data_IF_663946705866
#
_entry.id   IF_663946705866
#
_cell.length_a   1.000
_cell.length_b   1.000
_cell.length_c   1.000
_cell.angle_alpha   90.00
_cell.angle_beta   90.00
_cell.angle_gamma   90.00
#
_symmetry.space_group_name_H-M   'P 1'
#
loop_
_entity.id
_entity.type
_entity.pdbx_description
1 polymer ?
#
# COMPACT_ATOMS: atom_id res chain seq x y z
N UNK A 1 3.78 32.87 12.51
CA UNK A 1 3.71 32.16 10.96
C UNK A 1 5.52 31.73 10.54
N UNK A 2 5.52 30.86 10.33
CA UNK A 2 6.46 29.87 9.27
C UNK A 2 6.02 29.60 8.19
N UNK A 3 6.52 30.01 6.98
CA UNK A 3 5.82 30.02 5.35
C UNK A 3 6.75 28.12 5.07
N UNK A 4 6.29 27.41 5.51
CA UNK A 4 6.09 26.12 4.92
C UNK A 4 6.42 26.48 3.22
N UNK A 5 7.05 26.69 2.75
CA UNK A 5 7.09 26.56 1.02
C UNK A 5 7.93 24.74 0.90
N UNK A 6 6.52 23.67 1.49
CA UNK A 6 6.56 22.45 1.45
C UNK A 6 7.15 21.89 0.11
N UNK A 7 8.67 21.44 -0.03
CA UNK A 7 9.32 20.35 -1.01
C UNK A 7 8.22 19.15 -1.61
N UNK A 8 7.89 18.85 -2.56
CA UNK A 8 7.13 17.86 -2.79
C UNK A 8 7.76 16.45 -3.16
N UNK A 9 7.81 15.13 -3.17
CA UNK A 9 8.78 14.29 -4.15
C UNK A 9 7.37 13.45 -4.36
N UNK A 10 7.37 12.94 -5.21
CA UNK A 10 6.15 11.92 -6.21
C UNK A 10 6.53 11.15 -6.82
N UNK A 11 6.20 9.58 -6.37
CA UNK A 11 6.37 8.33 -6.77
C UNK A 11 6.48 8.20 -7.81
N UNK A 12 7.21 7.56 -8.99
CA UNK A 12 7.27 7.17 -10.59
C UNK A 12 5.61 6.49 -10.58
N UNK A 13 5.19 6.25 -10.13
CA UNK A 13 3.70 5.33 -10.45
C UNK A 13 2.61 6.52 -10.58
N UNK A 14 2.74 7.60 -9.87
CA UNK A 14 2.04 9.08 -10.20
C UNK A 14 1.92 9.58 -11.09
N UNK A 15 1.12 10.17 -11.46
CA UNK A 15 0.74 10.64 -13.07
C UNK A 15 1.07 12.41 -12.88
N UNK A 16 1.85 12.73 -13.76
CA UNK A 16 1.83 14.48 -13.61
C UNK A 16 1.38 15.42 -15.29
N UNK A 17 0.94 16.38 -14.98
CA UNK A 17 0.68 17.30 -16.53
C UNK A 17 2.30 17.79 -16.12
N UNK A 18 2.88 18.21 -17.40
CA UNK A 18 3.62 18.75 -17.80
C UNK A 18 5.32 18.18 -17.65
N UNK A 19 5.75 18.35 -18.50
CA UNK A 19 7.52 17.96 -17.81
C UNK A 19 7.88 16.94 -17.71
N UNK A 20 7.58 15.65 -16.85
CA UNK A 20 7.82 14.60 -16.19
C UNK A 20 7.50 13.51 -16.68
N UNK A 21 8.17 12.66 -17.38
CA UNK A 21 7.83 11.51 -17.61
C UNK A 21 7.55 10.23 -16.93
N UNK A 22 6.26 9.37 -16.99
CA UNK A 22 6.42 8.03 -16.29
C UNK A 22 7.03 6.81 -16.72
N UNK A 23 7.90 6.19 -15.72
CA UNK A 23 8.31 5.08 -16.27
C UNK A 23 8.24 3.86 -15.53
N UNK A 24 7.00 4.00 -13.72
CA UNK A 24 6.69 3.18 -13.23
C UNK A 24 7.92 2.71 -12.28
N UNK A 25 9.28 2.67 -12.69
CA UNK A 25 10.54 2.24 -12.40
C UNK A 25 11.29 1.21 -13.72
N UNK A 26 10.35 1.25 -14.91
CA UNK A 26 11.11 0.36 -15.88
C UNK A 26 11.80 1.18 -16.36
N UNK A 27 12.79 0.52 -17.65
CA UNK A 27 13.71 0.45 -18.46
C UNK A 27 13.08 1.99 -19.60
N UNK A 28 11.96 1.78 -19.76
CA UNK A 28 11.42 1.98 -21.41
C UNK A 28 10.04 3.26 -20.01
N UNK A 29 9.89 4.68 -20.73
CA UNK A 29 9.01 5.72 -20.91
C UNK A 29 7.55 4.96 -20.95
N UNK A 30 6.40 4.99 -20.47
CA UNK A 30 5.27 4.53 -20.51
C UNK A 30 4.49 5.55 -21.68
N UNK A 31 3.07 4.99 -22.27
CA UNK A 31 2.41 5.56 -23.27
C UNK A 31 1.77 6.79 -22.51
N UNK A 32 2.17 8.18 -23.51
CA UNK A 32 1.42 9.52 -22.46
C UNK A 32 -0.10 9.39 -22.12
N UNK A 33 -0.82 8.46 -22.54
CA UNK A 33 -2.26 8.44 -21.67
C UNK A 33 -1.65 7.93 -19.88
N UNK A 34 -0.24 7.47 -20.17
CA UNK A 34 -0.08 7.68 -18.60
C UNK A 34 0.54 8.79 -18.07
N UNK A 35 0.36 10.02 -18.25
CA UNK A 35 0.77 11.30 -18.06
C UNK A 35 0.10 12.13 -17.92
N UNK A 36 -1.05 11.95 -17.40
CA UNK A 36 -1.96 12.98 -16.52
C UNK A 36 -2.62 12.63 -15.14
N UNK A 37 -2.36 13.66 -14.76
CA UNK A 37 -3.19 13.67 -13.20
C UNK A 37 -4.27 13.03 -12.68
N UNK A 38 -3.71 12.01 -11.65
CA UNK A 38 -4.91 11.30 -10.82
C UNK A 38 -6.29 12.72 -10.32
N UNK A 39 -6.82 11.79 -9.58
CA UNK A 39 -7.11 12.59 -8.27
C UNK A 39 -6.79 12.46 -7.32
N UNK A 40 -5.79 11.58 -6.58
CA UNK A 40 -4.52 11.69 -5.48
C UNK A 40 -4.28 13.11 -6.17
N UNK A 41 -3.24 13.15 -7.13
CA UNK A 41 -2.12 13.97 -7.91
C UNK A 41 -2.97 15.57 -8.13
N UNK A 42 -4.48 15.16 -8.67
CA UNK A 42 -5.00 16.55 -9.01
C UNK A 42 -5.46 17.31 -7.88
N UNK A 43 -5.81 16.42 -6.27
CA UNK A 43 -6.01 17.38 -4.73
C UNK A 43 -4.59 17.82 -4.86
N UNK A 44 -3.60 16.94 -4.70
CA UNK A 44 -2.42 18.05 -4.41
C UNK A 44 -1.54 19.06 -4.80
N UNK A 45 -2.08 18.97 -6.71
CA UNK A 45 -1.63 20.58 -7.24
C UNK A 45 -2.91 21.38 -6.95
N UNK A 46 -4.10 21.37 -6.64
CA UNK A 46 -4.99 21.97 -5.89
C UNK A 46 -4.24 22.59 -4.63
N UNK A 47 -3.68 22.44 -4.25
CA UNK A 47 -2.58 23.03 -2.80
C UNK A 47 -1.74 23.57 -3.23
N UNK A 48 -0.91 23.91 -4.28
CA UNK A 48 -0.16 24.95 -5.11
C UNK A 48 1.33 23.97 -4.66
N UNK A 49 1.68 23.32 -4.71
CA UNK A 49 2.83 22.40 -3.91
C UNK A 49 4.18 22.60 -4.92
N UNK A 50 5.31 22.90 -4.73
CA UNK A 50 6.47 22.68 -5.44
C UNK A 50 6.93 21.24 -5.36
N UNK A 51 6.60 21.19 -7.02
CA UNK A 51 6.72 19.30 -7.07
C UNK A 51 8.66 19.26 -7.79
N UNK A 52 9.01 19.08 -6.76
CA UNK A 52 10.78 18.20 -7.00
C UNK A 52 10.77 17.24 -8.11
N UNK A 53 10.23 16.46 -8.45
CA UNK A 53 10.32 15.27 -9.36
C UNK A 53 9.34 14.11 -9.05
N UNK A 54 10.35 13.28 -9.93
CA UNK A 54 9.64 11.56 -9.73
C UNK A 54 10.51 11.04 -9.10
N UNK A 55 10.04 10.26 -8.06
CA UNK A 55 11.08 9.34 -6.83
C UNK A 55 10.99 8.23 -7.17
N UNK A 56 12.51 7.55 -7.25
CA UNK A 56 12.70 5.84 -7.39
C UNK A 56 11.77 5.00 -7.01
N UNK A 57 11.07 3.83 -8.11
CA UNK A 57 10.70 3.11 -7.54
C UNK A 57 11.21 1.78 -7.95
N UNK A 58 10.52 0.75 -7.51
CA UNK A 58 10.71 -0.95 -8.27
C UNK A 58 10.03 -0.55 -9.47
N UNK A 59 10.32 -1.67 -10.14
CA UNK A 59 9.76 -1.72 -11.79
C UNK A 59 7.99 -2.41 -11.44
N UNK A 60 7.23 -1.21 -12.06
CA UNK A 60 5.95 -1.83 -11.70
C UNK A 60 5.70 -1.86 -9.80
N UNK A 61 6.10 -1.33 -8.79
CA UNK A 61 6.13 -1.87 -7.85
C UNK A 61 6.35 -2.87 -7.52
N UNK A 62 6.94 -3.83 -7.60
CA UNK A 62 6.87 -5.04 -7.76
C UNK A 62 8.24 -5.82 -6.53
N UNK A 63 8.70 -5.26 -5.81
CA UNK A 63 9.55 -5.57 -4.53
C UNK A 63 9.64 -4.63 -3.25
N UNK A 64 9.56 -5.09 -2.53
CA UNK A 64 10.20 -4.78 -1.18
C UNK A 64 11.22 -4.23 -0.69
N UNK A 65 12.45 -4.65 -1.26
CA UNK A 65 13.70 -3.70 -1.19
C UNK A 65 14.50 -3.01 -1.77
N UNK A 66 13.45 -2.06 -2.51
CA UNK A 66 13.84 -0.97 -3.64
C UNK A 66 14.84 -1.28 -4.29
N UNK A 67 15.33 -2.43 -4.71
CA UNK A 67 16.13 -3.07 -6.18
C UNK A 67 15.72 -2.64 -7.44
N UNK A 68 16.52 -2.43 -8.02
CA UNK A 68 15.86 -1.86 -9.51
C UNK A 68 16.90 -2.09 -10.60
N UNK A 69 16.98 -3.24 -11.27
CA UNK A 69 18.44 -4.16 -12.48
C UNK A 69 18.32 -2.66 -13.40
N UNK A 70 17.47 -1.76 -13.37
CA UNK A 70 17.48 -0.84 -15.00
C UNK A 70 18.19 0.76 -13.94
N UNK A 71 18.14 0.97 -12.75
CA UNK A 71 18.23 2.28 -12.41
C UNK A 71 19.24 1.94 -11.10
N UNK A 72 19.38 1.09 -10.46
CA UNK A 72 20.23 0.87 -9.16
C UNK A 72 19.38 0.89 -8.29
N UNK A 73 19.66 0.85 -6.91
CA UNK A 73 18.74 0.97 -6.16
C UNK A 73 19.43 2.62 -5.19
N UNK A 74 18.88 3.35 -4.76
CA UNK A 74 18.70 4.43 -3.98
C UNK A 74 19.78 4.17 -2.88
N UNK A 75 20.93 4.67 -2.18
CA UNK A 75 21.31 4.59 -1.24
C UNK A 75 20.34 5.00 0.25
N UNK A 76 19.93 3.81 0.87
CA UNK A 76 19.75 4.20 2.17
C UNK A 76 20.51 6.01 3.26
N UNK A 77 19.96 5.92 3.55
CA UNK A 77 20.63 7.81 4.06
C UNK A 77 21.25 7.13 5.49
N UNK A 78 21.20 6.30 6.26
CA UNK A 78 21.59 5.38 7.49
C UNK A 78 22.48 4.96 7.29
N UNK A 79 23.67 4.52 6.18
CA UNK A 79 24.52 4.37 6.13
C UNK A 79 25.47 4.97 4.94
N UNK A 80 26.69 6.22 5.30
CA UNK A 80 27.37 6.66 4.67
C UNK A 80 28.23 5.49 4.14
N UNK A 81 28.56 4.68 4.57
CA UNK A 81 29.97 3.57 4.24
C UNK A 81 29.32 2.55 3.55
N UNK A 82 28.42 2.13 4.36
CA UNK A 82 28.02 0.61 3.17
C UNK A 82 26.24 0.74 2.71
N UNK A 83 26.33 0.40 1.74
CA UNK A 83 24.73 0.56 0.62
C UNK A 83 23.96 -0.01 1.22
N UNK A 84 23.10 0.13 1.66
CA UNK A 84 21.97 -0.31 2.57
C UNK A 84 20.73 -0.36 2.13
N UNK A 85 19.88 -1.04 1.85
CA UNK A 85 18.05 -1.35 1.28
C UNK A 85 17.74 0.03 1.32
N UNK A 86 17.26 0.62 0.81
CA UNK A 86 16.12 1.54 1.24
C UNK A 86 14.69 1.33 1.67
N UNK A 87 14.64 -0.02 1.49
CA UNK A 87 13.15 -0.49 1.56
C UNK A 87 12.37 -0.44 0.22
N UNK A 88 11.20 -0.91 -0.43
CA UNK A 88 10.48 -0.57 -1.22
C UNK A 88 9.00 -1.14 -1.20
N UNK A 89 8.43 -1.08 -2.27
CA UNK A 89 8.90 -0.34 -3.61
C UNK A 89 9.05 1.45 -3.90
N UNK A 90 8.22 2.00 -2.85
CA UNK A 90 8.39 3.97 -2.82
C UNK A 90 9.73 3.95 -2.18
N UNK A 91 11.09 3.88 -2.87
CA UNK A 91 12.09 3.37 -2.19
C UNK A 91 12.94 4.85 -1.91
N UNK A 92 12.55 5.88 -3.17
CA UNK A 92 13.09 7.20 -3.39
C UNK A 92 12.53 8.25 -2.63
N UNK A 93 11.26 7.61 -1.90
CA UNK A 93 10.20 8.86 -1.67
C UNK A 93 10.51 9.44 -0.19
N UNK A 94 10.89 7.37 0.40
CA UNK A 94 11.61 7.53 1.73
C UNK A 94 13.38 7.95 1.47
N UNK A 95 13.70 7.94 0.79
CA UNK A 95 15.18 8.75 0.49
C UNK A 95 15.22 10.22 0.44
N UNK A 96 14.89 10.90 -0.46
CA UNK A 96 13.90 11.90 -0.68
C UNK A 96 13.87 12.74 0.10
N UNK A 97 12.62 12.46 1.69
CA UNK A 97 12.62 13.06 2.63
C UNK A 97 13.57 12.99 3.76
N UNK A 98 14.68 11.87 4.22
CA UNK A 98 15.82 12.24 4.55
C UNK A 98 16.79 12.96 4.17
N UNK A 99 16.84 12.96 2.77
CA UNK A 99 18.04 13.67 1.70
C UNK A 99 17.60 15.35 1.91
N UNK A 100 16.42 15.47 2.43
CA UNK A 100 15.70 17.24 2.12
C UNK A 100 15.70 17.89 0.88
N UNK A 101 15.25 16.18 -0.09
CA UNK A 101 14.64 17.23 -1.22
C UNK A 101 13.06 17.11 -1.49
N UNK A 102 12.82 16.30 -0.43
CA UNK A 102 11.11 16.56 0.15
C UNK A 102 10.98 16.64 1.28
N UNK A 103 9.80 17.59 1.34
CA UNK A 103 8.94 17.67 2.89
C UNK A 103 7.57 16.52 2.75
N UNK A 104 7.48 16.47 1.57
CA UNK A 104 6.47 15.28 1.72
C UNK A 104 6.43 14.50 0.23
N UNK A 105 5.82 13.40 0.52
CA UNK A 105 6.14 12.28 -0.45
C UNK A 105 5.33 11.44 -0.69
N UNK A 106 4.96 10.95 -2.27
CA UNK A 106 3.15 10.50 -2.22
C UNK A 106 4.04 9.34 -2.51
N UNK A 107 3.58 8.11 -1.81
CA UNK A 107 4.16 6.18 -2.61
C UNK A 107 2.61 5.72 -2.48
N UNK A 108 2.88 4.46 -3.31
CA UNK A 108 1.81 3.59 -3.00
C UNK A 108 1.93 1.96 -2.27
N UNK A 109 0.90 1.51 -1.98
CA UNK A 109 1.75 0.16 -0.68
C UNK A 109 0.39 -0.68 -1.16
N UNK A 110 0.75 -1.36 -1.91
CA UNK A 110 0.02 -2.65 -2.24
C UNK A 110 0.27 -3.88 -1.23
N UNK A 111 1.54 -3.68 -0.67
CA UNK A 111 2.00 -4.92 0.81
C UNK A 111 2.65 -4.79 1.65
N UNK A 112 3.08 -2.94 1.72
CA UNK A 112 4.20 -2.63 2.81
C UNK A 112 5.11 -1.60 1.38
N UNK A 113 4.50 -1.36 0.61
CA UNK A 113 5.41 -0.38 0.08
C UNK A 113 5.48 1.02 0.05
N UNK A 114 4.76 1.70 0.93
CA UNK A 114 4.81 3.03 1.67
C UNK A 114 6.04 2.47 2.76
N UNK A 115 5.03 1.84 4.05
CA UNK A 115 5.33 1.49 5.38
C UNK A 115 6.57 0.64 5.26
N UNK A 116 7.47 -0.22 4.24
CA UNK A 116 8.50 -0.55 4.00
C UNK A 116 9.76 0.61 4.38
N UNK A 117 9.51 1.33 3.27
CA UNK A 117 10.74 1.96 2.85
C UNK A 117 10.47 3.08 4.28
N UNK A 118 9.21 3.19 4.59
CA UNK A 118 9.17 4.49 5.58
C UNK A 118 9.86 3.99 7.35
N UNK A 119 9.83 2.74 7.50
CA UNK A 119 10.42 2.00 7.93
C UNK A 119 12.28 1.99 7.94
N UNK A 120 12.35 1.21 6.95
CA UNK A 120 13.64 1.44 6.58
C UNK A 120 14.58 2.79 6.41
N UNK A 121 13.70 3.99 6.27
CA UNK A 121 14.60 4.76 5.86
C UNK A 121 14.19 6.16 7.40
N UNK A 122 13.70 5.74 8.16
CA UNK A 122 13.26 6.19 9.16
C UNK A 122 12.36 7.39 9.14
N UNK A 123 11.22 7.23 8.24
CA UNK A 123 10.35 8.31 8.38
C UNK A 123 8.91 7.65 8.63
N UNK A 124 8.09 8.64 8.14
CA UNK A 124 6.34 8.20 8.75
C UNK A 124 5.60 7.68 7.58
N UNK A 125 5.45 6.34 7.37
CA UNK A 125 4.49 6.16 6.16
C UNK A 125 3.12 5.80 6.85
N UNK A 126 2.21 6.42 6.04
CA UNK A 126 0.75 6.15 6.04
C UNK A 126 0.11 5.31 4.29
N UNK A 127 -0.44 4.01 4.79
CA UNK A 127 -1.13 3.40 3.97
C UNK A 127 -2.68 3.50 4.92
N UNK A 128 -3.47 4.34 3.42
CA UNK A 128 -4.36 4.63 3.71
C UNK A 128 -5.71 3.33 3.62
N UNK A 129 -6.66 3.93 4.22
CA UNK A 129 -7.56 2.56 4.37
C UNK A 129 -8.18 2.07 2.67
N UNK A 130 -8.34 1.17 2.56
CA UNK A 130 -8.58 0.57 0.56
C UNK A 130 -9.54 1.01 -0.05
N UNK A 131 -9.56 1.62 -0.83
CA UNK A 131 -10.63 2.74 -1.48
C UNK A 131 -10.98 3.93 -1.10
N UNK A 132 -10.10 4.46 -0.31
CA UNK A 132 -10.06 5.49 0.31
C UNK A 132 -10.02 7.16 -0.31
N UNK A 133 -8.46 6.70 -1.12
CA UNK A 133 -7.80 7.56 -2.66
C UNK A 133 -8.28 7.06 -3.39
N UNK A 134 -8.67 7.30 -4.79
CA UNK A 134 -8.66 6.70 -6.20
C UNK A 134 -7.44 6.20 -6.70
N UNK A 135 -7.45 5.06 -7.28
CA UNK A 135 -6.28 3.97 -8.04
C UNK A 135 -6.10 4.87 -9.26
N UNK A 136 -7.13 5.88 -9.46
CA UNK A 136 -6.85 6.27 -11.34
C UNK A 136 -5.62 6.87 -11.26
N UNK A 137 -5.43 6.55 -12.57
CA UNK A 137 -4.26 6.92 -12.87
C UNK A 137 -2.97 6.97 -11.93
N UNK A 138 -3.07 6.07 -11.33
CA UNK A 138 -1.65 5.14 -11.10
C UNK A 138 -1.20 3.67 -11.75
N UNK A 139 -0.06 3.55 -11.85
CA UNK A 139 0.25 2.65 -12.69
C UNK A 139 -0.24 1.35 -11.77
N UNK A 140 -0.71 0.16 -12.02
CA UNK A 140 -1.24 -0.85 -11.46
C UNK A 140 0.07 -1.70 -11.15
N UNK A 141 0.41 -2.09 -9.75
CA UNK A 141 0.98 -3.54 -10.05
C UNK A 141 -0.38 -4.69 -9.38
N UNK A 142 -1.58 -3.96 -8.64
CA UNK A 142 -2.57 -4.54 -8.27
C UNK A 142 -3.71 -4.01 -7.58
N UNK A 143 -4.95 -3.67 -8.81
CA UNK A 143 -5.70 -3.06 -8.31
C UNK A 143 -6.88 -3.49 -7.54
N UNK A 144 -6.72 -4.26 -6.99
CA UNK A 144 -7.50 -5.18 -5.56
C UNK A 144 -6.76 -4.64 -4.32
N UNK A 145 -5.61 -4.46 -4.53
CA UNK A 145 -4.54 -4.19 -3.34
C UNK A 145 -3.36 -3.08 -3.33
N UNK A 146 -3.46 -2.27 -4.18
CA UNK A 146 -2.90 -0.86 -4.35
C UNK A 146 -3.72 0.16 -3.88
N UNK A 147 -2.83 0.62 -2.50
CA UNK A 147 -3.63 1.77 -1.88
C UNK A 147 -2.36 2.91 -2.05
N UNK A 148 -3.07 3.77 -2.00
CA UNK A 148 -2.41 5.33 -2.34
C UNK A 148 -1.86 6.03 -0.70
N UNK A 149 -0.89 6.43 -0.48
CA UNK A 149 -0.14 6.42 1.09
C UNK A 149 0.55 7.87 0.58
N UNK A 150 0.63 7.83 1.88
CA UNK A 150 2.05 9.22 2.29
C UNK A 150 3.38 8.97 2.94
N UNK A 151 4.38 9.66 2.54
CA UNK A 151 5.85 9.49 3.71
C UNK A 151 5.95 10.98 3.75
N UNK A 152 5.79 11.59 4.94
CA UNK A 152 7.07 12.02 5.75
C UNK A 152 7.78 12.63 6.45
N UNK A 153 8.54 13.17 7.10
CA UNK A 153 9.29 12.91 8.46
C UNK A 153 8.66 12.95 9.67
N UNK A 154 7.90 13.66 9.38
CA UNK A 154 7.21 13.99 11.16
C UNK A 154 5.27 13.71 11.12
N UNK A 155 5.18 13.44 11.98
CA UNK A 155 3.38 12.75 12.02
C UNK A 155 2.33 13.64 11.76
N UNK A 156 3.04 15.21 12.21
CA UNK A 156 1.74 16.11 11.76
C UNK A 156 1.75 16.54 10.58
N UNK A 157 2.96 16.97 9.67
CA UNK A 157 2.94 17.03 8.15
C UNK A 157 2.24 16.08 7.66
N UNK A 158 2.46 14.43 8.26
CA UNK A 158 1.36 13.69 7.40
C UNK A 158 0.06 14.36 7.58
N UNK A 159 -0.10 13.93 8.66
CA UNK A 159 -1.64 14.75 9.11
C UNK A 159 -2.12 16.00 8.26
N UNK A 160 -1.08 16.79 7.78
CA UNK A 160 -1.51 18.01 7.61
C UNK A 160 -1.72 17.24 5.57
N UNK A 161 -1.09 16.71 5.05
CA UNK A 161 -1.32 16.58 3.94
C UNK A 161 -2.49 15.53 3.84
N UNK A 162 -2.81 14.50 4.59
CA UNK A 162 -4.06 14.04 4.57
C UNK A 162 -4.59 14.34 4.43
N UNK A 163 -5.28 15.66 5.21
CA UNK A 163 -6.25 16.44 5.51
C UNK A 163 -6.31 17.14 3.96
N UNK A 164 -5.30 17.86 3.64
CA UNK A 164 -5.24 19.01 2.39
C UNK A 164 -5.68 17.79 1.32
N UNK A 165 -5.58 16.24 1.23
CA UNK A 165 -5.56 15.89 0.17
C UNK A 165 -6.98 14.86 -0.34
N UNK A 166 -7.50 14.95 1.04
CA UNK A 166 -8.50 13.61 1.43
C UNK A 166 -10.16 14.60 0.90
N UNK A 167 -10.38 14.36 -0.35
CA UNK A 167 -11.70 14.86 -0.43
C UNK A 167 -13.09 15.08 0.55
N UNK A 168 -12.87 13.96 1.72
CA UNK A 168 -14.17 13.72 2.47
C UNK A 168 -13.77 14.82 3.56
N UNK A 169 -12.68 15.51 4.00
CA UNK A 169 -12.04 16.45 4.65
C UNK A 169 -11.83 17.91 4.35
N UNK A 170 -11.54 17.68 2.78
CA UNK A 170 -11.20 19.03 2.01
C UNK A 170 -12.45 19.98 1.81
N UNK A 171 -12.80 21.10 2.79
CA UNK A 171 -13.22 22.21 2.87
C UNK A 171 -14.21 22.54 4.67
N UNK A 172 -13.55 21.17 5.56
CA UNK A 172 -14.02 21.54 6.49
C UNK A 172 -12.83 22.85 7.39
N UNK A 173 -13.44 24.08 8.16
CA UNK A 173 -12.71 24.44 8.81
C UNK A 173 -11.31 24.61 10.13
N UNK A 174 -11.35 23.38 10.29
CA UNK A 174 -10.80 22.37 11.43
C UNK A 174 -9.91 21.58 10.63
N UNK A 175 -8.66 22.39 10.15
CA UNK A 175 -7.64 21.55 9.61
C UNK A 175 -6.42 21.14 10.32
N UNK A 176 -6.42 19.55 10.39
CA UNK A 176 -5.69 18.40 11.59
C UNK A 176 -6.21 19.07 12.89
N UNK A 177 -6.79 17.59 13.12
CA UNK A 177 -7.22 17.44 14.43
C UNK A 177 -6.58 17.71 15.51
N UNK A 178 -6.79 17.70 16.48
CA UNK A 178 -5.69 17.98 18.09
C UNK A 178 -5.59 16.79 18.19
N UNK A 179 -4.08 16.52 18.75
CA UNK A 179 -3.69 15.60 18.96
C UNK A 179 -4.70 14.58 19.86
N UNK A 180 -4.87 13.39 20.41
CA UNK A 180 -6.00 13.13 20.80
C UNK A 180 -5.05 12.51 21.95
N UNK A 181 -6.12 12.42 23.51
CA UNK A 181 -5.50 11.85 25.01
C UNK A 181 -5.09 10.36 24.55
N UNK A 182 -4.14 9.65 25.06
CA UNK A 182 -4.38 8.50 25.14
C UNK A 182 -5.34 7.28 26.12
N UNK A 183 -5.47 8.28 27.22
CA UNK A 183 -6.05 7.82 28.24
C UNK A 183 -7.62 7.42 27.68
N UNK A 184 -7.78 7.28 26.38
CA UNK A 184 -9.35 6.65 26.46
C UNK A 184 -9.11 5.78 24.90
N UNK A 185 -7.84 5.39 24.70
CA UNK A 185 -7.33 4.45 23.58
C UNK A 185 -7.01 3.30 23.79
N UNK A 186 -7.32 2.32 23.54
CA UNK A 186 -7.37 0.94 23.50
C UNK A 186 -6.01 0.31 22.47
N UNK A 187 -5.29 -0.29 22.74
CA UNK A 187 -4.13 -1.24 21.32
C UNK A 187 -4.43 -2.41 21.46
N UNK A 188 -4.72 -3.20 20.62
CA UNK A 188 -4.58 -4.62 20.32
C UNK A 188 -2.55 -4.79 20.29
N UNK A 189 -2.46 -5.94 20.88
CA UNK A 189 -1.31 -6.47 20.26
C UNK A 189 -1.31 -7.79 20.13
N UNK A 190 -1.28 -8.21 18.71
CA UNK A 190 -1.19 -9.47 18.61
C UNK A 190 0.05 -10.74 19.59
N UNK A 191 -0.46 -11.59 20.12
CA UNK A 191 0.96 -12.71 21.15
C UNK A 191 1.74 -13.21 20.13
N UNK A 192 1.56 -13.63 19.11
CA UNK A 192 2.17 -14.44 17.71
C UNK A 192 2.49 -13.77 16.84
N UNK A 193 2.88 -14.54 15.62
CA UNK A 193 3.24 -14.57 14.25
C UNK A 193 3.88 -13.12 13.97
N UNK A 194 4.08 -11.80 15.00
CA UNK A 194 4.96 -10.45 14.23
C UNK A 194 5.81 -10.21 15.04
N UNK A 195 6.16 -11.15 15.77
CA UNK A 195 7.29 -11.41 17.03
C UNK A 195 8.54 -12.42 16.68
N UNK A 196 8.53 -12.95 15.90
CA UNK A 196 9.09 -14.45 15.39
C UNK A 196 10.13 -14.19 14.20
N UNK A 197 11.52 -14.62 14.35
CA UNK A 197 12.15 -13.91 13.39
C UNK A 197 12.51 -12.57 12.66
N UNK A 198 11.95 -11.41 14.14
CA UNK A 198 13.00 -10.30 13.99
C UNK A 198 14.44 -10.46 14.16
N UNK A 199 15.25 -9.27 13.39
CA UNK A 199 15.94 -9.26 13.65
C UNK A 199 16.56 -8.39 15.31
N UNK A 200 17.88 -8.84 15.58
CA UNK A 200 18.07 -8.07 16.92
C UNK A 200 17.50 -6.41 17.35
N UNK A 201 17.05 -6.31 18.30
CA UNK A 201 16.74 -4.67 18.23
C UNK A 201 15.27 -4.20 18.18
N UNK A 202 14.88 -5.41 16.93
CA UNK A 202 13.46 -4.60 16.48
C UNK A 202 12.60 -4.89 17.60
N UNK A 203 11.96 -5.90 17.85
CA UNK A 203 10.53 -6.50 18.83
C UNK A 203 11.15 -6.34 19.93
N UNK A 204 12.65 -5.51 19.98
CA UNK A 204 12.08 -5.12 21.71
C UNK A 204 12.23 -3.36 21.69
N UNK A 205 12.88 -3.02 20.98
CA UNK A 205 12.58 -1.16 20.61
C UNK A 205 10.90 -1.33 20.21
N UNK A 206 10.02 -1.97 19.28
CA UNK A 206 8.65 -2.23 19.09
C UNK A 206 7.69 -2.41 20.76
N UNK A 207 7.91 -3.38 21.61
CA UNK A 207 8.19 -3.74 22.76
C UNK A 207 8.06 -2.71 24.08
N UNK A 208 9.16 -1.68 23.91
CA UNK A 208 9.46 -0.12 24.31
C UNK A 208 8.70 0.96 24.05
N UNK A 209 8.33 0.60 22.83
CA UNK A 209 7.64 1.63 22.23
C UNK A 209 5.97 1.50 23.09
N UNK A 210 5.64 0.12 23.08
CA UNK A 210 3.96 0.00 23.53
C UNK A 210 4.47 0.39 25.08
N UNK A 211 4.95 -0.20 25.67
CA UNK A 211 5.32 0.69 27.25
C UNK A 211 5.37 1.84 27.64
N UNK A 212 5.77 2.38 26.58
CA UNK A 212 5.28 4.08 26.72
C UNK A 212 4.21 4.42 26.44
N UNK A 213 3.53 3.71 25.39
CA UNK A 213 2.23 4.19 25.28
C UNK A 213 1.35 3.72 26.81
N UNK A 214 1.50 2.58 27.23
CA UNK A 214 1.19 2.14 28.20
C UNK A 214 1.20 2.89 29.67
N UNK A 215 2.46 3.59 29.61
CA UNK A 215 2.88 4.15 30.45
C UNK A 215 2.69 6.37 30.55
N UNK A 216 1.57 6.50 29.38
CA UNK A 216 1.03 7.43 28.59
C UNK A 216 -0.25 7.10 29.17
N UNK A 217 -1.01 6.45 29.67
CA UNK A 217 -2.72 6.08 29.79
C UNK A 217 -2.92 5.14 28.75
N UNK A 218 -2.40 4.99 27.66
CA UNK A 218 -3.02 3.88 26.57
C UNK A 218 -3.22 2.53 27.09
N UNK A 219 -4.94 2.03 27.32
CA UNK A 219 -4.94 0.55 27.05
C UNK A 219 -4.40 -0.40 26.31
N UNK A 220 -3.52 -1.21 26.95
CA UNK A 220 -2.53 -2.34 26.00
C UNK A 220 -3.75 -3.92 26.71
N UNK A 221 -3.87 -4.58 25.53
CA UNK A 221 -5.01 -5.60 25.17
C UNK A 221 -4.15 -6.89 24.21
N UNK A 222 -4.20 -7.92 24.49
CA UNK A 222 -3.69 -8.65 23.78
C UNK A 222 -4.93 -9.22 22.21
N UNK A 223 -4.21 -9.21 21.22
CA UNK A 223 -5.24 -9.95 20.60
C UNK A 223 -4.73 -11.04 19.83
N UNK A 224 -5.89 -12.13 19.48
CA UNK A 224 -5.48 -13.21 18.76
C UNK A 224 -5.89 -12.60 17.24
N UNK A 225 -5.15 -13.37 15.92
CA UNK A 225 -5.32 -13.00 14.54
C UNK A 225 -5.62 -14.04 14.05
N UNK A 226 -6.86 -14.83 14.17
CA UNK A 226 -7.05 -16.36 13.59
C UNK A 226 -6.89 -16.64 12.11
N UNK A 227 -6.24 -16.95 11.16
CA UNK A 227 -5.96 -17.24 10.03
C UNK A 227 -4.71 -16.38 9.92
N UNK A 228 -3.97 -15.91 10.65
CA UNK A 228 -2.95 -14.88 10.11
C UNK A 228 -2.03 -15.85 9.10
N UNK A 229 -1.35 -17.12 9.57
CA UNK A 229 -0.36 -18.14 8.98
C UNK A 229 -1.34 -18.31 7.58
N UNK A 230 -2.39 -18.44 7.60
CA UNK A 230 -2.99 -18.93 6.61
C UNK A 230 -2.90 -17.76 5.25
N UNK A 231 -3.37 -16.30 5.85
CA UNK A 231 -3.02 -15.18 5.13
C UNK A 231 -1.73 -14.85 4.67
N UNK A 232 -0.70 -15.30 5.33
CA UNK A 232 0.83 -15.24 4.94
C UNK A 232 1.17 -16.29 3.97
N UNK A 233 1.07 -17.68 4.36
CA UNK A 233 0.97 -18.52 3.26
C UNK A 233 0.78 -18.18 2.06
N UNK A 234 -0.45 -17.90 1.66
CA UNK A 234 -1.06 -17.44 0.50
C UNK A 234 -0.83 -15.95 0.11
N UNK A 235 -0.23 -15.09 0.90
CA UNK A 235 0.87 -14.00 0.64
C UNK A 235 2.35 -14.44 -0.18
N UNK A 236 2.54 -15.45 0.61
CA UNK A 236 4.38 -16.35 -0.03
C UNK A 236 4.19 -16.42 -1.49
N UNK A 237 2.82 -16.92 -1.92
CA UNK A 237 2.54 -17.72 -3.27
C UNK A 237 2.27 -16.58 -4.07
N UNK A 238 3.35 -14.94 -3.84
CA UNK A 238 2.69 -13.92 -4.85
C UNK A 238 1.22 -13.28 -4.58
N UNK A 239 0.37 -14.04 -4.25
CA UNK A 239 -0.60 -13.20 -3.49
C UNK A 239 -1.58 -12.96 -4.83
N UNK A 240 -2.71 -12.00 -4.89
CA UNK A 240 -3.67 -11.63 -6.34
C UNK A 240 -2.47 -10.82 -7.06
N UNK A 241 -1.73 -10.03 -6.57
CA UNK A 241 -0.62 -8.92 -7.39
C UNK A 241 0.10 -9.38 -8.70
N UNK A 242 0.84 -10.41 -8.41
CA UNK A 242 1.39 -11.53 -9.58
C UNK A 242 0.21 -11.39 -11.11
N UNK A 243 -0.85 -11.79 -10.57
CA UNK A 243 -2.04 -12.60 -11.99
C UNK A 243 -2.62 -10.97 -12.34
N UNK A 244 -2.46 -10.13 -11.41
CA UNK A 244 -2.97 -9.07 -11.72
C UNK A 244 -2.04 -8.12 -12.46
N UNK A 245 -1.26 -8.06 -12.51
CA UNK A 245 0.01 -7.37 -13.21
C UNK A 245 0.55 -8.28 -14.26
N UNK A 246 0.05 -9.37 -14.40
CA UNK A 246 0.11 -9.84 -15.51
C UNK A 246 -0.91 -9.75 -16.92
N UNK A 247 -1.96 -9.99 -16.25
CA UNK A 247 -3.18 -9.38 -16.59
C UNK A 247 -2.92 -8.05 -17.58
N UNK A 248 -3.00 -6.80 -16.75
CA UNK A 248 -2.35 -5.69 -16.83
C UNK A 248 -1.37 -5.33 -17.98
N UNK A 249 -0.08 -5.99 -17.97
CA UNK A 249 1.05 -6.09 -19.05
C UNK A 249 0.58 -6.81 -20.54
N UNK A 250 0.05 -7.67 -20.03
CA UNK A 250 -0.19 -8.22 -21.25
C UNK A 250 -1.54 -7.21 -22.05
N UNK A 251 -2.46 -6.60 -21.08
CA UNK A 251 -3.50 -6.22 -22.32
C UNK A 251 -3.19 -4.25 -22.51
N UNK A 252 -2.22 -3.90 -21.43
CA UNK A 252 -2.03 -2.80 -21.37
C UNK A 252 -0.65 -2.15 -22.12
N UNK A 253 0.36 -3.29 -21.95
CA UNK A 253 1.87 -2.78 -22.13
C UNK A 253 2.87 -3.78 -22.45
N UNK A 254 1.88 -4.54 -23.48
CA UNK A 254 2.81 -6.21 -23.98
C UNK A 254 4.04 -5.77 -24.42
N UNK A 255 4.46 -4.98 -25.07
CA UNK A 255 5.60 -4.01 -25.65
C UNK A 255 7.02 -4.35 -24.65
N UNK A 256 6.24 -4.41 -22.85
CA UNK A 256 7.00 -4.53 -22.09
C UNK A 256 7.85 -5.47 -21.58
N UNK A 257 6.86 -5.98 -21.87
CA UNK A 257 6.94 -7.86 -21.30
C UNK A 257 8.33 -8.13 -21.39
N UNK A 258 8.98 -8.12 -22.27
CA UNK A 258 10.71 -8.57 -22.85
C UNK A 258 11.01 -7.66 -22.10
N UNK A 259 11.30 -6.86 -22.08
CA UNK A 259 12.28 -5.77 -20.81
C UNK A 259 12.27 -5.37 -19.80
N UNK A 260 10.92 -6.32 -18.98
CA UNK A 260 11.05 -6.18 -17.05
C UNK A 260 12.29 -6.39 -16.98
N UNK A 261 12.14 -6.08 -15.44
CA UNK A 261 13.52 -6.66 -14.44
C UNK A 261 13.33 -7.54 -14.30
N UNK A 262 14.49 -8.51 -14.17
CA UNK A 262 14.37 -9.60 -14.17
C UNK A 262 13.81 -10.28 -13.05
N UNK A 263 13.57 -9.82 -11.55
CA UNK A 263 12.55 -10.13 -10.82
C UNK A 263 11.71 -9.92 -10.85
N UNK A 264 11.01 -8.82 -11.56
CA UNK A 264 9.40 -8.66 -11.50
C UNK A 264 9.04 -9.76 -12.59
N UNK A 265 9.69 -9.75 -13.90
CA UNK A 265 9.65 -10.91 -15.03
C UNK A 265 9.50 -12.52 -14.52
N UNK A 266 9.90 -12.54 -13.41
CA UNK A 266 9.90 -14.07 -12.89
C UNK A 266 9.25 -14.40 -11.55
N UNK A 267 8.57 -13.10 -11.22
CA UNK A 267 7.28 -13.20 -10.67
C UNK A 267 5.54 -13.14 -11.52
N UNK A 268 6.04 -12.13 -12.91
CA UNK A 268 4.77 -12.26 -13.31
C UNK A 268 4.82 -13.35 -14.28
N UNK A 269 5.98 -13.89 -14.47
CA UNK A 269 6.13 -15.88 -15.31
C UNK A 269 5.14 -16.90 -14.58
N UNK A 270 5.59 -16.76 -13.01
CA UNK A 270 4.94 -17.65 -12.09
C UNK A 270 3.81 -17.57 -11.67
N UNK A 271 2.96 -16.45 -11.91
CA UNK A 271 1.44 -16.18 -12.01
C UNK A 271 0.70 -17.05 -13.23
N UNK A 272 1.45 -17.00 -14.26
CA UNK A 272 0.85 -17.70 -15.36
C UNK A 272 0.82 -19.66 -14.62
N UNK A 273 1.29 -19.66 -13.97
CA UNK A 273 1.20 -21.32 -13.15
C UNK A 273 0.60 -21.46 -11.90
N UNK A 274 -0.02 -20.44 -11.65
CA UNK A 274 -1.17 -19.88 -10.59
C UNK A 274 -2.88 -20.65 -10.62
N UNK A 275 -2.75 -21.60 -10.10
CA UNK A 275 -4.00 -22.10 -10.33
C UNK A 275 -5.36 -21.44 -10.00
N UNK A 276 -6.36 -21.29 -10.48
CA UNK A 276 -7.84 -20.72 -10.85
C UNK A 276 -8.22 -20.60 -8.96
N UNK A 277 -7.65 -21.03 -7.98
CA UNK A 277 -8.48 -21.36 -6.49
C UNK A 277 -7.38 -20.37 -5.75
N UNK A 278 -5.85 -20.37 -6.65
CA UNK A 278 -4.94 -19.57 -5.66
C UNK A 278 -4.86 -18.43 -5.32
N UNK A 279 -5.40 -18.06 -6.75
CA UNK A 279 -6.55 -16.03 -7.35
C UNK A 279 -7.51 -16.13 -6.29
N UNK A 280 -8.52 -16.95 -5.99
CA UNK A 280 -9.61 -16.65 -5.37
C UNK A 280 -9.20 -16.74 -3.85
N UNK A 281 -8.57 -17.38 -3.48
CA UNK A 281 -8.39 -17.52 -1.96
C UNK A 281 -7.61 -16.30 -1.64
N UNK A 282 -6.64 -15.67 -2.35
CA UNK A 282 -5.80 -14.47 -2.24
C UNK A 282 -6.87 -13.47 -2.37
N UNK A 283 -7.71 -13.46 -2.94
CA UNK A 283 -8.87 -12.48 -3.10
C UNK A 283 -9.15 -12.11 -2.32
N UNK A 284 -10.23 -13.67 -1.51
CA UNK A 284 -11.58 -13.14 -0.46
C UNK A 284 -10.54 -14.24 0.79
N UNK A 285 -9.70 -14.15 1.14
CA UNK A 285 -9.10 -14.47 2.67
C UNK A 285 -9.55 -16.63 2.67
N UNK A 286 -8.34 -17.24 2.96
CA UNK A 286 -8.68 -18.75 3.24
C UNK A 286 -9.76 -19.40 3.48
N UNK A 287 -10.96 -18.55 4.28
CA UNK A 287 -11.91 -18.91 4.70
C UNK A 287 -13.12 -18.96 3.48
N UNK A 288 -12.95 -18.33 2.41
CA UNK A 288 -13.77 -17.79 1.52
C UNK A 288 -13.71 -18.92 0.14
N UNK A 289 -12.59 -19.32 -0.07
CA UNK A 289 -12.29 -20.16 -1.16
C UNK A 289 -12.66 -21.81 -0.62
N UNK A 290 -12.43 -22.14 0.93
CA UNK A 290 -11.98 -23.67 1.16
C UNK A 290 -13.72 -24.07 0.56
N UNK A 291 -14.88 -23.16 0.96
CA UNK A 291 -16.50 -23.68 0.79
C UNK A 291 -16.86 -24.12 -0.78
N UNK A 292 -16.25 -22.99 -1.72
CA UNK A 292 -16.50 -23.24 -3.19
C UNK A 292 -15.62 -24.16 -4.43
N UNK A 293 -14.40 -24.28 -3.79
CA UNK A 293 -13.76 -25.52 -4.45
C UNK A 293 -13.46 -26.73 -3.81
N UNK A 294 -13.89 -27.08 -2.82
CA UNK A 294 -13.62 -28.09 -2.40
C UNK A 294 -15.21 -29.05 -2.88
N UNK A 295 -15.85 -28.45 -3.07
CA UNK A 295 -17.12 -29.81 -3.51
C UNK A 295 -17.25 -29.80 -4.97
N UNK A 296 -16.65 -29.23 -5.57
CA UNK A 296 -16.16 -29.39 -7.43
C UNK A 296 -15.02 -29.62 -7.80
N UNK A 297 -14.10 -30.49 -6.98
CA UNK A 297 -13.12 -31.51 -7.86
C UNK A 297 -12.58 -30.95 -9.07
N UNK A 298 -11.51 -29.89 -8.69
CA UNK A 298 -11.11 -28.97 -9.61
C UNK A 298 -11.67 -28.39 -10.74
N UNK A 299 -13.19 -27.87 -10.88
CA UNK A 299 -13.79 -27.01 -11.97
C UNK A 299 -14.17 -25.98 -10.85
N UNK A 300 -13.24 -24.57 -10.94
CA UNK A 300 -13.53 -24.03 -10.17
C UNK A 300 -14.57 -22.82 -11.43
N UNK A 301 -16.03 -22.93 -11.06
CA UNK A 301 -17.18 -22.14 -11.77
C UNK A 301 -16.90 -20.50 -11.81
N UNK A 302 -15.53 -20.14 -10.82
CA UNK A 302 -15.19 -18.87 -10.55
C UNK A 302 -14.89 -18.47 -11.68
N UNK A 303 -13.90 -19.02 -12.58
CA UNK A 303 -13.94 -18.26 -14.25
C UNK A 303 -14.73 -18.15 -15.20
N UNK A 304 -15.79 -18.28 -15.26
CA UNK A 304 -17.08 -18.34 -16.12
C UNK A 304 -17.82 -16.44 -15.63
N UNK A 305 -16.95 -15.72 -15.18
CA UNK A 305 -17.38 -14.63 -14.38
C UNK A 305 -16.53 -13.58 -15.07
N UNK A 306 -15.20 -13.87 -15.72
CA UNK A 306 -14.34 -13.06 -16.12
C UNK A 306 -14.22 -12.78 -18.23
N UNK A 307 -15.47 -13.53 -18.39
CA UNK A 307 -15.29 -12.66 -19.64
C UNK A 307 -16.89 -12.58 -20.09
N UNK A 308 -17.17 -11.44 -20.69
CA UNK A 308 -18.52 -10.71 -21.17
C UNK A 308 -19.61 -11.17 -20.95
N UNK A 309 -20.60 -11.84 -20.66
CA UNK A 309 -22.09 -12.20 -20.82
C UNK A 309 -22.64 -12.06 -19.37
N UNK A 310 -24.69 -11.64 -20.28
CA UNK A 310 -25.24 -11.38 -18.97
C UNK A 310 -25.46 -11.67 -17.72
N UNK A 311 -25.62 -11.10 -16.80
CA UNK A 311 -26.27 -11.52 -15.34
C UNK A 311 -27.52 -12.06 -15.57
N UNK A 312 -27.86 -13.39 -14.86
CA UNK A 312 -29.42 -13.83 -14.26
C UNK A 312 -29.82 -12.48 -13.84
N UNK A 313 -31.30 -12.23 -13.49
CA UNK A 313 -31.90 -11.49 -13.19
C UNK A 313 -31.91 -11.74 -11.61
N UNK A 314 -31.24 -12.70 -10.92
CA UNK A 314 -31.58 -13.18 -9.28
C UNK A 314 -29.60 -12.40 -8.79
N UNK A 315 -28.91 -11.86 -9.40
CA UNK A 315 -27.53 -11.35 -9.28
C UNK A 315 -27.56 -9.97 -9.92
N UNK A 316 -28.83 -9.18 -10.05
CA UNK A 316 -29.07 -7.81 -9.82
C UNK A 316 -28.98 -7.53 -8.65
N UNK A 317 -27.63 -6.86 -8.45
CA UNK A 317 -27.71 -6.15 -6.96
C UNK A 317 -29.01 -5.36 -6.52
N UNK A 318 -29.45 -4.88 -5.38
CA UNK A 318 -30.28 -4.25 -5.18
C UNK A 318 -29.33 -2.77 -4.71
N UNK A 319 -29.76 -1.85 -5.19
CA UNK A 319 -29.19 -0.73 -4.96
C UNK A 319 -29.47 0.07 -2.99
N UNK A 320 -28.63 -1.04 -2.69
CA UNK A 320 -28.88 -0.68 -1.21
C UNK A 320 -27.69 -0.15 -0.89
N UNK A 321 -27.51 0.53 0.28
CA UNK A 321 -26.43 1.29 0.76
C UNK A 321 -25.62 -0.02 1.59
N UNK A 322 -24.21 -0.34 1.33
CA UNK A 322 -23.56 -1.34 1.54
C UNK A 322 -22.84 -1.00 3.28
N UNK A 323 -23.62 -1.20 3.93
CA UNK A 323 -22.72 -1.46 5.58
C UNK A 323 -21.99 -2.52 5.21
N UNK A 324 -20.80 -2.58 4.99
CA UNK A 324 -19.72 -3.58 5.16
C UNK A 324 -20.14 -4.44 6.31
N UNK A 325 -19.72 -5.43 6.67
CA UNK A 325 -19.80 -6.00 7.86
C UNK A 325 -18.16 -6.12 8.17
N UNK A 326 -18.16 -4.98 9.61
CA UNK A 326 -17.24 -4.68 10.13
C UNK A 326 -17.08 -5.85 11.27
N UNK A 327 -18.66 -6.48 11.72
CA UNK A 327 -19.17 -7.22 12.90
C UNK A 327 -17.82 -8.47 13.38
N UNK A 328 -16.87 -8.51 12.65
CA UNK A 328 -15.87 -9.37 13.90
C UNK A 328 -14.98 -8.93 14.36
N UNK A 329 -14.28 -7.44 14.18
CA UNK A 329 -13.09 -6.81 14.73
C UNK A 329 -14.09 -5.42 15.76
N UNK A 330 -15.28 -5.00 15.53
CA UNK A 330 -16.39 -4.26 16.25
C UNK A 330 -17.40 -5.23 17.16
N UNK A 331 -16.97 -5.69 18.60
CA UNK A 331 -17.60 -6.02 19.08
C UNK A 331 -17.17 -4.95 20.61
N UNK A 332 -17.95 -3.97 20.86
CA UNK A 332 -17.73 -3.32 22.46
C UNK A 332 -17.49 -4.86 23.21
N UNK A 333 -16.68 -4.75 24.37
CA UNK A 333 -16.84 -5.69 25.40
C UNK A 333 -18.10 -5.15 26.20
N UNK A 334 -19.17 -5.77 26.35
CA UNK A 334 -20.07 -5.83 26.98
C UNK A 334 -19.38 -6.10 28.56
N UNK A 335 -18.98 -5.93 29.54
CA UNK A 335 -19.17 -5.80 30.90
C UNK A 335 -20.76 -5.36 31.44
N UNK A 336 -21.18 -6.18 32.53
CA UNK A 336 -22.36 -6.01 33.01
C UNK A 336 -22.29 -5.24 34.19
N UNK A 337 -22.56 -4.11 34.51
CA UNK A 337 -22.95 -3.68 35.94
C UNK A 337 -23.49 -4.96 37.19
N UNK A 338 -22.47 -5.06 38.17
CA UNK A 338 -22.95 -5.19 39.66
C UNK A 338 -21.66 -4.47 40.51
#
# INVERSE_FOLDING_TARGET
MRGANGYGGIDQRYLRRDGLPTYAGSSQRLPKRWERPGPVVSALLKQLPSVMGKTHSVEFAFGGLGTNAHWGAPRNPWDAHQHRTPGGSSSGAGVSLVSGTASLALGTDTAGSVRIPASMTGVVGLKTTAGRWSIEQIVPLSSTLDTPGLLARWVDDLAFAFDALDSGLSGQDDRVPATPSLAGLTFGVPETFFWDDCSPGIAETVRAAIKQLEAAGARIVTLELPGIDDAYELFKLGGVAAPELAAFLKTELPEMIDSLDPNVAARVKAADDMPAWGVCASSHGAGFACRLCRRSHGRCRCGAYAHGGDYPAHYRKPRARRRLSQSQYARPAQYGDR
#
